data_IF_810503070328
#
_entry.id   IF_810503070328
#
_cell.length_a   1.000
_cell.length_b   1.000
_cell.length_c   1.000
_cell.angle_alpha   90.00
_cell.angle_beta   90.00
_cell.angle_gamma   90.00
#
_symmetry.space_group_name_H-M   'P 1'
#
loop_
_entity.id
_entity.type
_entity.pdbx_description
1 polymer ?
#
# COMPACT_ATOMS: atom_id res chain seq x y z
N UNK A 1 -7.36 -22.64 28.80
CA UNK A 1 -7.07 -21.08 28.86
C UNK A 1 -8.83 -21.02 28.25
N UNK A 2 -9.85 -20.70 28.92
CA UNK A 2 -11.00 -19.89 28.56
C UNK A 2 -11.24 -18.89 27.56
N UNK A 3 -11.07 -18.65 26.56
CA UNK A 3 -11.36 -17.77 25.69
C UNK A 3 -12.52 -16.79 26.13
N UNK A 4 -11.91 -15.93 26.67
CA UNK A 4 -13.47 -14.90 27.13
C UNK A 4 -14.35 -14.31 26.38
N UNK A 5 -14.39 -14.51 24.79
CA UNK A 5 -15.31 -14.12 23.72
C UNK A 5 -15.34 -15.75 22.81
N UNK A 6 -16.25 -16.44 21.86
CA UNK A 6 -16.47 -16.89 21.10
C UNK A 6 -15.37 -16.92 20.13
N UNK A 7 -15.80 -15.17 20.09
CA UNK A 7 -15.36 -15.08 18.01
C UNK A 7 -15.06 -13.72 18.39
N UNK A 8 -14.23 -13.02 17.57
CA UNK A 8 -13.59 -11.97 17.62
C UNK A 8 -14.25 -11.15 15.71
N UNK A 9 -14.47 -10.10 16.22
CA UNK A 9 -14.73 -9.46 14.48
C UNK A 9 -13.82 -8.32 14.46
N UNK A 10 -12.62 -8.39 14.09
CA UNK A 10 -11.48 -7.05 13.57
C UNK A 10 -12.05 -6.74 12.68
N UNK A 11 -12.19 -5.31 12.56
CA UNK A 11 -12.38 -4.30 11.56
C UNK A 11 -11.52 -3.45 10.72
N UNK A 12 -10.53 -3.75 9.84
CA UNK A 12 -9.70 -2.56 9.54
C UNK A 12 -10.34 -1.70 8.72
N UNK A 13 -10.34 -0.61 8.94
CA UNK A 13 -11.07 0.60 8.02
C UNK A 13 -9.70 0.90 7.44
N UNK A 14 -8.78 0.51 6.05
CA UNK A 14 -7.67 0.99 5.58
C UNK A 14 -7.26 2.34 5.46
N UNK A 15 -6.16 2.81 6.09
CA UNK A 15 -6.21 4.35 5.83
C UNK A 15 -6.75 5.10 6.58
N UNK A 16 -7.55 4.67 7.51
CA UNK A 16 -8.09 5.56 8.13
C UNK A 16 -7.30 6.32 9.43
N UNK A 17 -6.93 7.15 9.73
CA UNK A 17 -5.61 7.91 10.54
C UNK A 17 -6.60 8.70 11.53
N UNK A 18 -6.10 8.76 12.70
CA UNK A 18 -6.87 9.96 13.75
C UNK A 18 -5.39 10.78 14.13
N UNK A 19 -4.76 11.25 13.41
CA UNK A 19 -3.27 12.20 13.74
C UNK A 19 -2.25 11.67 13.62
N UNK A 20 -1.45 12.82 13.32
CA UNK A 20 0.08 12.21 13.15
C UNK A 20 0.55 11.82 13.88
N UNK A 21 1.49 10.84 13.84
CA UNK A 21 2.38 9.86 14.58
C UNK A 21 3.25 10.45 15.34
N UNK A 22 4.05 10.42 16.29
CA UNK A 22 4.88 11.11 17.23
C UNK A 22 6.24 11.28 16.31
N UNK A 23 6.64 10.11 15.33
CA UNK A 23 7.94 10.02 14.33
C UNK A 23 7.07 10.54 13.14
N UNK A 24 5.61 11.09 12.73
CA UNK A 24 5.53 11.33 11.59
C UNK A 24 6.45 12.54 10.75
N UNK A 25 7.74 13.18 11.28
CA UNK A 25 8.58 13.88 10.84
C UNK A 25 9.75 12.97 10.19
N UNK A 26 9.92 11.94 10.46
CA UNK A 26 10.75 10.67 9.76
C UNK A 26 10.40 10.44 8.15
N UNK A 27 9.02 10.41 8.64
CA UNK A 27 8.02 10.16 7.10
C UNK A 27 7.73 11.15 6.13
N UNK A 28 7.77 12.18 6.57
CA UNK A 28 7.59 13.62 5.57
C UNK A 28 5.83 14.03 6.23
N UNK A 29 5.42 13.12 6.84
CA UNK A 29 4.18 13.74 7.25
C UNK A 29 3.42 14.66 8.49
N UNK A 30 4.56 14.81 8.72
CA UNK A 30 4.03 16.31 9.94
C UNK A 30 2.89 17.41 9.43
N UNK A 31 1.48 17.34 10.24
CA UNK A 31 0.39 17.90 10.40
C UNK A 31 -0.56 16.70 9.64
N UNK A 32 -0.34 15.78 9.12
CA UNK A 32 -1.59 14.92 8.73
C UNK A 32 -2.24 14.44 10.00
N UNK A 33 -3.50 14.71 9.10
CA UNK A 33 -4.70 13.91 10.21
C UNK A 33 -6.18 13.92 9.33
N UNK A 34 -5.89 12.23 8.71
CA UNK A 34 -6.76 11.99 7.62
C UNK A 34 -8.40 12.16 8.04
N UNK A 35 -8.95 11.57 8.91
CA UNK A 35 -9.95 11.78 9.36
C UNK A 35 -10.82 13.08 9.54
N UNK A 36 -9.98 13.95 10.59
CA UNK A 36 -10.46 15.37 10.72
C UNK A 36 -10.29 15.88 9.08
N UNK A 37 -9.04 16.18 8.47
CA UNK A 37 -9.57 16.59 7.31
C UNK A 37 -10.44 16.24 6.40
N UNK A 38 -10.50 15.22 6.45
CA UNK A 38 -11.57 14.70 5.65
C UNK A 38 -13.63 14.70 6.48
N UNK A 39 -13.56 14.57 7.37
CA UNK A 39 -14.93 15.89 7.86
C UNK A 39 -14.72 16.79 8.23
N UNK A 40 -14.17 17.94 7.88
CA UNK A 40 -14.33 18.82 7.57
C UNK A 40 -15.05 18.94 6.50
N UNK A 41 -15.00 18.70 5.55
CA UNK A 41 -16.06 19.06 4.13
C UNK A 41 -17.16 18.25 4.55
N UNK A 42 -17.83 17.42 5.43
CA UNK A 42 -18.44 16.35 5.61
C UNK A 42 -19.65 17.11 6.80
N UNK A 43 -20.90 17.21 6.02
CA UNK A 43 -21.87 17.63 6.51
C UNK A 43 -22.78 16.61 7.52
N UNK A 44 -22.71 15.21 7.07
CA UNK A 44 -23.67 13.92 7.63
C UNK A 44 -22.96 13.85 9.02
N UNK A 45 -23.60 13.68 10.10
CA UNK A 45 -23.37 13.16 11.24
C UNK A 45 -23.43 11.29 11.15
N UNK A 46 -22.22 10.71 12.11
CA UNK A 46 -21.84 9.45 12.01
C UNK A 46 -22.04 9.34 13.12
N UNK A 47 -23.29 9.12 13.82
CA UNK A 47 -24.05 8.08 14.82
C UNK A 47 -23.87 7.19 15.38
N UNK A 48 -23.72 6.07 14.75
CA UNK A 48 -22.77 4.70 14.97
C UNK A 48 -21.61 5.42 15.88
N UNK A 49 -20.65 5.74 14.93
CA UNK A 49 -19.27 5.55 15.36
C UNK A 49 -19.44 6.72 16.57
N UNK A 50 -19.94 7.46 16.63
CA UNK A 50 -20.48 8.80 17.75
C UNK A 50 -20.48 8.14 19.20
N UNK A 51 -21.28 6.87 19.09
CA UNK A 51 -21.74 5.99 20.15
C UNK A 51 -21.19 5.05 20.19
N UNK A 52 -20.02 4.82 19.64
CA UNK A 52 -19.47 3.55 20.09
C UNK A 52 -17.85 4.31 20.87
N UNK A 53 -17.96 6.01 20.50
CA UNK A 53 -16.71 6.30 21.38
C UNK A 53 -15.80 7.40 20.39
N UNK A 54 -15.56 6.97 19.28
CA UNK A 54 -14.78 7.83 18.04
C UNK A 54 -14.93 9.09 18.62
N UNK A 55 -15.57 9.94 18.68
CA UNK A 55 -14.87 11.85 19.42
C UNK A 55 -14.65 11.53 20.76
N UNK A 56 -14.45 10.62 21.37
CA UNK A 56 -14.05 10.26 23.05
C UNK A 56 -12.74 10.26 22.60
N UNK A 57 -11.60 9.91 21.17
CA UNK A 57 -10.59 9.88 21.33
C UNK A 57 -9.57 11.15 21.25
N UNK A 58 -10.20 11.50 19.92
CA UNK A 58 -9.92 13.13 19.28
C UNK A 58 -11.02 13.96 19.15
N UNK A 59 -11.12 15.45 18.95
CA UNK A 59 -11.66 16.23 18.67
C UNK A 59 -11.93 16.49 17.01
N UNK A 60 -13.16 16.01 16.39
CA UNK A 60 -13.37 15.52 15.25
C UNK A 60 -14.71 16.40 14.82
N UNK A 61 -14.85 16.89 13.29
CA UNK A 61 -16.01 17.36 12.94
C UNK A 61 -17.13 16.78 12.77
N UNK A 62 -18.28 16.66 13.44
CA UNK A 62 -19.39 15.70 12.87
C UNK A 62 -19.72 14.31 13.65
N UNK A 63 -18.57 14.65 14.80
CA UNK A 63 -18.68 13.12 15.80
C UNK A 63 -18.15 13.90 17.13
N UNK A 64 -19.23 14.18 17.53
CA UNK A 64 -19.33 14.33 19.55
C UNK A 64 -18.93 12.97 20.14
N UNK A 65 -18.03 13.92 21.17
CA UNK A 65 -18.35 13.25 22.32
C UNK A 65 -19.15 12.46 23.34
N UNK A 66 -19.30 11.27 23.80
CA UNK A 66 -20.44 10.81 24.74
C UNK A 66 -19.91 10.71 26.31
N UNK A 67 -20.78 10.55 26.81
CA UNK A 67 -20.99 10.11 28.69
C UNK A 67 -20.53 8.97 28.38
N UNK A 68 -21.22 8.01 27.98
CA UNK A 68 -21.58 6.56 28.37
C UNK A 68 -21.17 5.70 26.60
N UNK A 69 -20.26 5.88 26.19
CA UNK A 69 -19.93 5.17 25.34
C UNK A 69 -19.89 3.36 25.03
N UNK A 70 -20.64 2.87 24.00
CA UNK A 70 -21.25 1.41 23.89
C UNK A 70 -20.32 0.83 24.29
N UNK A 71 -18.46 1.07 23.94
CA UNK A 71 -17.36 0.44 23.78
C UNK A 71 -16.39 1.07 24.57
N UNK A 72 -15.30 0.11 24.52
CA UNK A 72 -13.74 0.69 24.97
C UNK A 72 -13.29 1.74 23.75
N UNK A 73 -12.69 2.31 23.51
CA UNK A 73 -11.97 3.27 22.47
C UNK A 73 -10.76 4.11 23.23
N UNK A 74 -9.46 4.29 22.45
CA UNK A 74 -7.86 4.24 22.64
C UNK A 74 -7.86 4.51 20.99
N UNK A 75 -6.60 5.60 20.80
CA UNK A 75 -5.36 5.21 19.46
C UNK A 75 -4.54 4.39 19.77
N UNK A 76 -3.58 3.42 18.68
CA UNK A 76 -2.63 2.93 18.65
C UNK A 76 -1.83 3.50 17.82
N UNK A 77 -0.40 3.37 17.89
CA UNK A 77 0.37 4.01 17.70
C UNK A 77 1.66 2.94 17.10
N UNK A 78 1.95 2.83 15.93
CA UNK A 78 2.50 2.07 15.03
C UNK A 78 3.86 2.35 15.16
N UNK A 79 4.61 0.87 15.62
CA UNK A 79 6.18 0.35 16.37
C UNK A 79 7.11 -0.47 14.84
N UNK A 80 6.39 -0.50 14.13
CA UNK A 80 6.83 -0.97 13.36
C UNK A 80 7.59 0.00 12.30
N UNK A 81 9.28 0.37 11.68
CA UNK A 81 9.98 1.09 11.06
C UNK A 81 9.03 1.60 9.32
N UNK A 82 7.72 0.63 9.13
CA UNK A 82 7.05 1.16 7.89
C UNK A 82 6.09 1.65 7.87
N UNK A 83 5.29 2.44 7.17
CA UNK A 83 4.15 2.89 6.94
C UNK A 83 3.08 2.29 5.25
N UNK A 84 3.12 1.23 5.14
CA UNK A 84 2.65 0.52 3.82
C UNK A 84 1.87 -0.66 4.71
N UNK A 85 0.16 -0.74 3.37
CA UNK A 85 -0.61 -1.72 4.19
C UNK A 85 0.15 -2.84 4.65
N UNK A 86 1.07 -3.45 4.25
CA UNK A 86 1.29 -4.91 4.54
C UNK A 86 2.34 -4.79 6.36
N UNK A 87 3.02 -4.03 6.28
CA UNK A 87 3.73 -3.79 7.74
C UNK A 87 2.40 -3.68 8.38
N UNK A 88 1.75 -2.48 8.55
CA UNK A 88 0.43 -2.05 9.38
C UNK A 88 -0.20 -3.39 9.91
N UNK A 89 -0.56 -4.11 8.96
CA UNK A 89 -1.40 -5.88 9.36
C UNK A 89 -0.58 -6.89 9.72
N UNK A 90 0.61 -6.94 9.32
CA UNK A 90 1.76 -7.60 10.08
C UNK A 90 1.70 -7.05 11.43
N UNK A 91 1.87 -6.34 11.98
CA UNK A 91 1.87 -5.60 13.65
C UNK A 91 0.52 -5.78 13.53
N UNK A 92 -0.62 -5.22 13.52
CA UNK A 92 -1.70 -5.95 13.79
C UNK A 92 -2.14 -7.89 14.35
N UNK A 93 -1.21 -8.11 13.64
CA UNK A 93 -1.03 -9.69 13.85
C UNK A 93 -0.08 -9.83 14.84
N UNK A 94 0.62 -9.25 15.42
CA UNK A 94 1.67 -9.46 16.35
C UNK A 94 2.66 -9.84 16.02
N UNK A 95 3.49 -9.18 14.38
CA UNK A 95 5.16 -8.92 13.95
C UNK A 95 5.62 -7.39 14.61
N UNK A 96 6.72 -7.50 14.68
CA UNK A 96 7.53 -6.03 14.44
C UNK A 96 8.23 -5.96 13.32
N UNK A 97 7.91 -5.05 12.53
CA UNK A 97 8.95 -5.20 11.05
C UNK A 97 9.73 -4.14 11.39
N UNK A 98 11.14 -4.34 11.19
CA UNK A 98 12.17 -3.82 11.10
C UNK A 98 13.27 -3.16 10.07
N UNK A 99 12.64 -3.60 8.96
CA UNK A 99 12.56 -3.01 7.56
C UNK A 99 11.55 -3.01 6.51
N UNK A 100 11.55 -1.76 6.08
CA UNK A 100 10.27 -1.22 5.65
C UNK A 100 10.27 -1.78 4.20
N UNK A 101 9.28 -2.17 3.61
CA UNK A 101 8.89 -1.94 1.87
C UNK A 101 9.46 -0.57 0.85
N UNK A 102 10.01 -0.52 0.42
CA UNK A 102 10.09 0.18 -0.51
C UNK A 102 9.81 0.84 -1.54
N UNK A 103 8.62 2.13 -1.44
CA UNK A 103 7.69 2.14 -2.46
C UNK A 103 8.80 3.76 -3.58
N UNK A 104 8.37 3.72 -4.88
CA UNK A 104 9.05 4.13 -6.29
C UNK A 104 8.55 4.86 -6.58
N UNK A 105 8.47 6.44 -6.06
CA UNK A 105 7.82 7.81 -6.76
C UNK A 105 8.11 7.66 -7.89
N UNK A 106 9.76 7.85 -8.46
CA UNK A 106 10.27 8.52 -9.53
C UNK A 106 10.63 7.36 -9.80
N UNK A 107 10.00 5.98 -10.38
CA UNK A 107 10.22 4.52 -10.72
C UNK A 107 11.42 3.69 -9.88
N UNK A 108 11.62 2.86 -10.57
CA UNK A 108 12.80 1.47 -10.15
C UNK A 108 13.64 2.16 -10.35
N UNK A 109 15.20 1.76 -9.75
CA UNK A 109 16.20 2.11 -9.99
C UNK A 109 16.97 1.43 -11.33
N UNK A 110 17.69 2.14 -11.88
CA UNK A 110 18.48 1.99 -13.66
C UNK A 110 19.07 0.42 -13.07
N UNK A 111 19.76 0.60 -12.13
CA UNK A 111 20.12 -0.59 -11.74
C UNK A 111 19.05 -2.49 -11.91
N UNK A 112 18.23 -1.92 -10.67
CA UNK A 112 17.26 -3.26 -11.03
C UNK A 112 16.36 -3.15 -12.42
N UNK A 113 16.40 -1.95 -13.20
CA UNK A 113 15.84 -2.17 -14.18
C UNK A 113 16.97 -2.78 -15.62
N UNK A 114 18.16 -2.48 -15.78
CA UNK A 114 18.87 -3.63 -15.99
C UNK A 114 19.25 -4.64 -15.73
N UNK A 115 18.93 -5.03 -14.58
CA UNK A 115 18.95 -6.52 -14.00
C UNK A 115 17.84 -7.25 -14.49
N UNK A 116 16.12 -6.44 -14.58
CA UNK A 116 15.24 -7.25 -15.16
C UNK A 116 15.79 -7.35 -16.72
N UNK A 117 15.92 -6.45 -17.09
CA UNK A 117 16.82 -6.66 -18.66
C UNK A 117 17.18 -7.64 -19.07
N UNK A 118 18.39 -8.22 -18.15
CA UNK A 118 19.03 -8.86 -18.52
C UNK A 118 18.91 -10.46 -17.90
N UNK A 119 17.94 -10.16 -17.07
CA UNK A 119 17.19 -11.65 -17.13
C UNK A 119 16.34 -12.29 -18.05
N UNK A 120 15.00 -11.01 -18.82
CA UNK A 120 14.69 -11.52 -19.41
C UNK A 120 14.77 -11.58 -20.55
N UNK A 121 15.89 -10.55 -21.28
CA UNK A 121 16.34 -10.59 -22.36
C UNK A 121 15.42 -9.47 -22.92
N UNK A 122 14.26 -8.83 -22.62
CA UNK A 122 13.92 -8.02 -23.05
C UNK A 122 14.11 -6.75 -22.56
N UNK A 123 14.05 -5.12 -23.09
CA UNK A 123 13.75 -4.00 -22.81
C UNK A 123 12.65 -3.59 -21.59
N UNK A 124 13.03 -2.67 -20.90
CA UNK A 124 11.78 -2.49 -19.73
C UNK A 124 11.62 -0.59 -20.17
N UNK A 125 10.00 -0.70 -20.41
CA UNK A 125 9.47 0.89 -20.52
C UNK A 125 9.07 0.90 -20.01
N UNK A 126 8.57 2.83 -19.90
CA UNK A 126 7.66 3.38 -18.75
C UNK A 126 8.27 3.74 -17.65
N UNK A 127 8.73 2.69 -16.42
CA UNK A 127 9.01 2.94 -15.19
C UNK A 127 8.97 3.58 -14.41
N UNK A 128 7.79 4.22 -14.30
CA UNK A 128 6.81 5.29 -13.51
C UNK A 128 5.41 4.80 -12.78
N UNK A 129 5.20 5.40 -11.65
CA UNK A 129 3.78 5.31 -11.18
C UNK A 129 3.05 5.63 -12.45
N UNK A 130 2.09 4.27 -12.43
CA UNK A 130 0.71 5.01 -13.02
C UNK A 130 -0.57 3.96 -13.18
N UNK A 131 -1.35 4.38 -13.46
CA UNK A 131 -2.44 3.62 -13.30
C UNK A 131 -2.64 2.63 -14.68
N UNK A 132 -2.86 1.41 -14.18
CA UNK A 132 -3.02 0.01 -14.99
C UNK A 132 -3.33 0.95 -16.57
N UNK A 133 -4.75 1.11 -16.56
CA UNK A 133 -5.20 1.86 -17.81
C UNK A 133 -4.72 2.80 -18.39
N UNK A 134 -4.09 3.44 -17.40
CA UNK A 134 -3.16 4.92 -18.27
C UNK A 134 -1.74 4.03 -18.93
N UNK A 135 -0.93 3.45 -18.36
CA UNK A 135 0.18 2.91 -19.03
C UNK A 135 0.11 2.14 -19.99
N UNK A 136 -1.25 1.31 -20.28
CA UNK A 136 -1.38 0.18 -21.39
C UNK A 136 -2.18 1.11 -22.65
N UNK A 137 -2.11 2.33 -22.24
CA UNK A 137 -3.15 3.23 -22.98
C UNK A 137 -1.85 3.92 -24.10
N UNK A 138 -0.59 4.13 -22.85
CA UNK A 138 -0.07 4.47 -23.79
C UNK A 138 1.48 4.09 -24.25
N UNK A 139 1.57 2.90 -23.70
CA UNK A 139 2.84 1.79 -24.27
C UNK A 139 2.44 0.76 -24.52
N UNK A 140 1.35 0.36 -24.83
CA UNK A 140 0.42 -1.04 -25.21
C UNK A 140 0.94 -0.90 -26.84
N UNK A 141 0.91 -0.58 -27.49
CA UNK A 141 1.29 -0.39 -29.08
C UNK A 141 2.63 -0.42 -29.20
N UNK A 142 3.78 0.10 -28.67
CA UNK A 142 5.22 0.12 -28.25
C UNK A 142 5.35 -1.51 -28.39
N UNK A 143 4.40 -1.73 -26.66
CA UNK A 143 4.64 -3.65 -26.42
C UNK A 143 4.15 -4.61 -27.51
N UNK A 144 3.44 -4.37 -28.29
CA UNK A 144 2.80 -5.06 -29.15
C UNK A 144 3.92 -4.98 -30.28
N UNK A 145 4.20 -3.88 -30.82
CA UNK A 145 5.42 -4.10 -31.73
C UNK A 145 6.80 -4.52 -31.72
N UNK A 146 7.25 -4.62 -30.43
CA UNK A 146 8.13 -4.67 -29.90
C UNK A 146 8.78 -5.89 -29.07
N UNK A 147 7.95 -6.26 -28.19
CA UNK A 147 7.65 -6.91 -27.14
C UNK A 147 8.43 -7.13 -25.66
N UNK A 148 8.73 -5.42 -25.46
CA UNK A 148 9.41 -4.82 -24.35
C UNK A 148 8.30 -5.13 -23.29
N UNK A 149 8.83 -5.18 -21.96
CA UNK A 149 8.23 -4.89 -21.01
C UNK A 149 7.39 -3.98 -20.72
N UNK A 150 5.97 -3.43 -20.37
CA UNK A 150 5.76 -2.30 -19.63
C UNK A 150 6.24 -2.79 -17.69
N UNK A 151 6.90 -1.80 -17.51
CA UNK A 151 6.94 -2.57 -15.80
C UNK A 151 6.64 -0.88 -14.85
N UNK A 152 5.79 -0.76 -14.17
CA UNK A 152 5.34 -0.03 -13.46
C UNK A 152 4.92 -0.17 -12.19
N UNK A 153 5.06 1.17 -11.49
CA UNK A 153 3.94 0.98 -9.97
C UNK A 153 3.13 1.48 -9.32
N UNK A 154 3.09 1.84 -8.50
CA UNK A 154 2.07 2.75 -7.59
C UNK A 154 2.46 3.07 -6.47
N UNK A 155 1.39 4.19 -5.23
CA UNK A 155 1.76 4.38 -4.12
C UNK A 155 2.19 3.35 -3.03
N UNK A 156 1.74 1.88 -3.57
CA UNK A 156 2.48 0.84 -2.63
C UNK A 156 3.77 0.41 -3.18
N UNK A 157 4.05 -0.57 -2.75
CA UNK A 157 5.60 -1.27 -2.51
C UNK A 157 4.28 -2.36 -4.05
N UNK A 158 4.65 -1.87 -4.87
CA UNK A 158 4.62 -3.29 -6.06
C UNK A 158 5.20 -3.15 -7.06
N UNK A 159 5.49 -3.80 -7.58
CA UNK A 159 6.08 -3.23 -8.91
C UNK A 159 5.28 -4.68 -9.91
N UNK A 160 4.38 -3.72 -11.20
CA UNK A 160 3.73 -4.43 -11.78
C UNK A 160 4.20 -4.32 -13.47
N UNK A 161 4.22 -5.67 -14.17
CA UNK A 161 4.72 -6.25 -15.39
C UNK A 161 3.83 -6.24 -16.72
N UNK A 162 3.43 -5.29 -17.09
CA UNK A 162 2.41 -5.42 -18.05
C UNK A 162 2.86 -6.24 -19.67
N UNK A 163 2.25 -7.03 -20.24
CA UNK A 163 2.46 -7.56 -21.37
C UNK A 163 0.85 -8.22 -22.21
N UNK A 164 1.29 -7.66 -23.74
CA UNK A 164 -0.02 -8.11 -24.50
C UNK A 164 0.16 -9.65 -24.59
N UNK A 165 -0.55 -10.70 -24.61
CA UNK A 165 -0.64 -11.98 -24.50
C UNK A 165 -0.43 -12.72 -25.97
N UNK A 166 -0.69 -11.91 -27.03
CA UNK A 166 -0.30 -12.51 -28.10
C UNK A 166 1.55 -12.37 -28.28
N UNK A 167 1.81 -11.45 -27.44
CA UNK A 167 3.44 -11.37 -27.84
C UNK A 167 3.74 -11.77 -26.61
N UNK A 168 3.53 -12.05 -26.12
CA UNK A 168 4.13 -12.70 -24.57
C UNK A 168 3.25 -13.07 -23.81
N UNK A 169 3.49 -14.64 -24.01
CA UNK A 169 1.98 -15.86 -23.61
C UNK A 169 2.23 -15.85 -22.06
N UNK A 170 1.01 -16.05 -21.31
CA UNK A 170 1.00 -15.68 -19.91
C UNK A 170 2.01 -16.96 -19.27
N UNK A 171 2.15 -18.06 -19.45
CA UNK A 171 3.10 -18.79 -18.94
C UNK A 171 4.42 -17.94 -19.02
N UNK A 172 4.98 -17.50 -20.19
CA UNK A 172 6.15 -16.95 -19.94
C UNK A 172 6.67 -15.85 -19.09
N UNK A 173 5.12 -14.47 -19.02
CA UNK A 173 4.61 -13.56 -18.15
C UNK A 173 5.12 -13.77 -16.51
N UNK A 174 4.43 -15.11 -16.47
CA UNK A 174 4.83 -15.52 -15.34
C UNK A 174 6.12 -15.86 -14.95
N UNK A 175 6.83 -16.92 -15.81
CA UNK A 175 8.43 -17.26 -15.26
C UNK A 175 8.98 -15.93 -14.89
N UNK A 176 8.59 -14.68 -16.21
CA UNK A 176 9.10 -13.40 -15.56
C UNK A 176 8.86 -12.73 -14.34
N UNK A 177 7.83 -12.61 -14.01
CA UNK A 177 7.51 -12.15 -12.24
C UNK A 177 7.60 -13.15 -11.63
N UNK A 178 8.15 -14.57 -11.65
CA UNK A 178 8.81 -15.48 -10.72
C UNK A 178 10.43 -14.91 -10.65
N UNK A 179 10.59 -14.65 -11.58
CA UNK A 179 12.38 -14.34 -11.81
C UNK A 179 12.18 -12.92 -11.03
N UNK A 180 11.66 -11.70 -11.34
CA UNK A 180 11.44 -10.34 -10.83
C UNK A 180 11.43 -10.73 -8.99
N UNK A 181 10.33 -11.47 -8.86
CA UNK A 181 10.11 -11.37 -7.40
C UNK A 181 11.26 -11.85 -6.47
N UNK A 182 11.91 -12.76 -7.43
CA UNK A 182 13.58 -13.34 -6.60
C UNK A 182 14.52 -11.83 -6.44
N UNK A 183 15.00 -11.46 -6.96
CA UNK A 183 15.37 -10.56 -7.49
C UNK A 183 15.06 -9.57 -6.31
N UNK A 184 13.54 -9.09 -6.61
CA UNK A 184 12.84 -8.17 -5.50
C UNK A 184 13.22 -8.56 -3.67
N UNK A 185 13.52 -10.01 -3.08
CA UNK A 185 13.75 -10.12 -1.66
C UNK A 185 14.63 -9.47 -1.33
N UNK A 186 15.63 -9.22 -2.40
CA UNK A 186 16.98 -8.16 -2.00
C UNK A 186 16.51 -6.81 -0.91
N UNK A 187 16.80 -6.59 0.41
CA UNK A 187 16.50 -5.12 0.84
C UNK A 187 16.97 -3.74 0.08
N UNK A 188 17.81 -4.05 -0.76
CA UNK A 188 18.07 -3.28 -1.60
C UNK A 188 17.19 -2.85 -2.53
N UNK A 189 16.14 -3.64 -2.90
CA UNK A 189 14.79 -3.52 -3.86
C UNK A 189 13.62 -4.26 -3.27
N UNK A 190 13.66 -4.25 -1.93
CA UNK A 190 12.36 -5.03 -1.15
C UNK A 190 11.11 -4.33 -1.56
N UNK A 191 10.38 -5.15 -2.31
CA UNK A 191 9.13 -4.51 -2.55
C UNK A 191 8.08 -6.11 -2.08
N UNK A 192 6.71 -5.52 -1.98
CA UNK A 192 6.10 -5.96 -1.23
C UNK A 192 5.11 -7.23 -1.93
N UNK A 193 4.87 -6.73 -3.60
CA UNK A 193 4.23 -7.65 -4.75
C UNK A 193 4.83 -7.79 -6.06
N UNK A 194 4.92 -8.91 -6.77
CA UNK A 194 5.19 -8.71 -8.21
C UNK A 194 3.86 -8.77 -8.93
N UNK A 195 3.20 -8.48 -9.54
CA UNK A 195 1.83 -8.59 -9.87
C UNK A 195 1.70 -8.62 -11.93
N UNK A 196 1.87 -9.54 -12.41
CA UNK A 196 1.69 -9.90 -13.83
C UNK A 196 0.07 -9.17 -14.50
N UNK A 197 -0.13 -8.36 -15.66
CA UNK A 197 -0.49 -7.50 -15.43
C UNK A 197 -0.87 -7.48 -17.04
#
# INVERSE_FOLDING_TARGET
MTAPFQRVHLIVMDSVGIGEAPDAKAFNDEGSHTLKHTLEGFDQKLPNLEGLGLGNIDDLPVVGRVDEPAGYYTKMSEASVGKDTMTGHWEIMGLNINEPFKVYPNGFPDELVAEIERLTGRKVVANRPASGTQIIDEWGAHQMETGDLIVYTSADPVLQIAAHEDIIPLEELYDICEKVRELTKDPKYLIGRIIAR
#
